data_IF_874103014231
#
_entry.id   IF_874103014231
#
_cell.length_a   1.000
_cell.length_b   1.000
_cell.length_c   1.000
_cell.angle_alpha   90.00
_cell.angle_beta   90.00
_cell.angle_gamma   90.00
#
_symmetry.space_group_name_H-M   'P 1'
#
loop_
_entity.id
_entity.type
_entity.pdbx_description
1 polymer ?
#
# COMPACT_ATOMS: atom_id res chain seq x y z
N UNK A 1 10.56 -22.56 3.65
CA UNK A 1 10.70 -22.20 1.52
C UNK A 1 10.86 -20.62 1.30
N UNK A 2 11.45 -20.49 -0.33
CA UNK A 2 11.45 -18.97 -0.47
C UNK A 2 10.23 -19.10 -1.67
N UNK A 3 9.48 -17.94 -1.63
CA UNK A 3 8.96 -17.62 -2.79
C UNK A 3 9.06 -17.75 -3.98
N UNK A 4 9.34 -18.17 -5.08
CA UNK A 4 9.78 -18.42 -6.51
C UNK A 4 9.48 -17.24 -7.04
N UNK A 5 8.44 -16.37 -6.66
CA UNK A 5 8.24 -15.23 -7.64
C UNK A 5 9.30 -14.14 -7.25
N UNK A 6 9.67 -13.84 -5.83
CA UNK A 6 10.33 -12.90 -5.72
C UNK A 6 11.80 -13.19 -5.57
N UNK A 7 12.20 -14.03 -5.26
CA UNK A 7 13.32 -14.49 -4.83
C UNK A 7 14.35 -14.95 -6.30
N UNK A 8 13.32 -14.92 -7.59
CA UNK A 8 13.90 -14.68 -9.12
C UNK A 8 13.49 -13.27 -9.71
N UNK A 9 14.12 -13.27 -11.16
CA UNK A 9 13.66 -12.97 -11.70
C UNK A 9 12.55 -12.60 -12.37
N UNK A 10 11.18 -13.08 -11.96
CA UNK A 10 9.93 -13.27 -12.04
C UNK A 10 8.96 -12.02 -12.01
N UNK A 11 8.88 -11.69 -10.46
CA UNK A 11 8.62 -10.18 -10.54
C UNK A 11 8.78 -9.26 -11.36
N UNK A 12 9.94 -9.29 -11.39
CA UNK A 12 10.51 -8.08 -13.16
C UNK A 12 9.80 -8.35 -14.68
N UNK A 13 9.71 -10.35 -14.73
CA UNK A 13 8.64 -10.05 -16.11
C UNK A 13 7.22 -9.63 -15.44
N UNK A 14 6.88 -9.82 -14.05
CA UNK A 14 5.50 -9.63 -14.14
C UNK A 14 5.01 -7.72 -13.97
N UNK A 15 6.09 -7.11 -13.48
CA UNK A 15 6.03 -5.53 -13.33
C UNK A 15 6.03 -5.44 -15.09
N UNK A 16 7.03 -5.89 -15.84
CA UNK A 16 7.13 -5.10 -17.12
C UNK A 16 5.48 -5.96 -17.55
N UNK A 17 5.15 -7.16 -17.85
CA UNK A 17 3.94 -7.34 -18.43
C UNK A 17 2.70 -6.17 -17.82
N UNK A 18 2.71 -6.21 -16.84
CA UNK A 18 1.45 -5.12 -15.97
C UNK A 18 1.61 -4.00 -16.56
N UNK A 19 3.08 -2.85 -17.05
CA UNK A 19 2.85 -2.16 -17.89
C UNK A 19 2.55 -1.87 -19.01
N UNK A 20 2.96 -3.08 -19.54
CA UNK A 20 2.66 -3.89 -21.08
C UNK A 20 0.89 -3.48 -20.88
N UNK A 21 0.46 -4.12 -20.27
CA UNK A 21 -1.24 -4.58 -20.38
C UNK A 21 -2.21 -3.34 -20.17
N UNK A 22 -1.43 -1.91 -18.65
CA UNK A 22 -1.86 -1.06 -18.57
C UNK A 22 -2.02 -0.18 -19.59
N UNK A 23 -0.76 -0.12 -20.38
CA UNK A 23 -0.54 1.17 -22.05
C UNK A 23 -1.35 0.53 -22.85
N UNK A 24 -1.82 -0.97 -23.28
CA UNK A 24 -2.75 -1.00 -23.60
C UNK A 24 -4.09 -0.90 -24.03
N UNK A 25 -4.43 -0.89 -22.67
CA UNK A 25 -5.35 -0.15 -22.57
C UNK A 25 -6.24 1.30 -23.42
N UNK A 26 -7.75 0.77 -23.73
CA UNK A 26 -8.12 2.14 -24.39
C UNK A 26 -7.84 3.26 -23.10
N UNK A 27 -8.40 4.73 -23.64
CA UNK A 27 -8.14 5.95 -22.35
C UNK A 27 -9.46 5.25 -21.75
N UNK A 28 -9.26 5.07 -20.16
CA UNK A 28 -10.44 4.69 -19.45
C UNK A 28 -10.11 5.79 -18.29
N UNK A 29 -10.27 7.34 -18.73
CA UNK A 29 -10.66 8.29 -18.33
C UNK A 29 -11.20 9.46 -19.19
N UNK A 30 -12.30 10.10 -18.26
CA UNK A 30 -13.09 11.27 -19.16
C UNK A 30 -12.15 12.59 -19.08
N UNK A 31 -12.50 13.40 -19.72
CA UNK A 31 -11.94 14.96 -19.33
C UNK A 31 -12.21 15.42 -18.07
N UNK A 32 -13.45 15.13 -17.10
CA UNK A 32 -13.65 15.54 -15.96
C UNK A 32 -13.13 14.67 -15.09
N UNK A 33 -12.38 13.50 -15.37
CA UNK A 33 -11.49 12.33 -14.24
C UNK A 33 -10.80 12.62 -14.39
N UNK A 34 -9.84 13.03 -15.78
CA UNK A 34 -8.29 13.21 -15.94
C UNK A 34 -7.35 13.63 -14.45
N UNK A 35 -8.36 14.65 -13.94
CA UNK A 35 -7.39 15.18 -12.98
C UNK A 35 -7.46 14.79 -11.30
N UNK A 36 -8.67 13.77 -11.15
CA UNK A 36 -8.79 13.26 -10.01
C UNK A 36 -8.11 11.54 -10.28
N UNK A 37 -6.23 12.25 -9.30
CA UNK A 37 -5.92 10.83 -9.00
C UNK A 37 -6.54 9.68 -8.51
N UNK A 38 -7.51 9.79 -7.43
CA UNK A 38 -8.58 8.92 -7.07
C UNK A 38 -8.98 7.66 -8.54
N UNK A 39 -9.38 8.81 -9.11
CA UNK A 39 -10.39 7.91 -10.34
C UNK A 39 -9.45 7.53 -11.22
N UNK A 40 -8.31 7.63 -11.62
CA UNK A 40 -7.05 7.17 -12.29
C UNK A 40 -6.50 5.46 -10.88
N UNK A 41 -6.43 5.85 -10.04
CA UNK A 41 -6.64 4.99 -9.20
C UNK A 41 -7.52 3.64 -8.90
N UNK A 42 -8.33 4.28 -9.06
CA UNK A 42 -9.30 2.91 -9.08
C UNK A 42 -9.61 2.01 -10.38
N UNK A 43 -9.27 2.92 -11.34
CA UNK A 43 -9.72 2.40 -12.70
C UNK A 43 -8.23 1.19 -13.01
N UNK A 44 -6.95 1.51 -12.28
CA UNK A 44 -5.65 1.11 -12.75
C UNK A 44 -6.52 -0.45 -12.03
N UNK A 45 -6.88 -0.07 -10.69
CA UNK A 45 -7.18 -1.23 -9.49
C UNK A 45 -8.05 -2.00 -10.05
N UNK A 46 -9.27 -1.92 -11.22
CA UNK A 46 -10.25 -2.52 -11.89
C UNK A 46 -9.54 -3.40 -12.65
N UNK A 47 -8.98 -2.66 -14.08
CA UNK A 47 -8.16 -3.46 -14.65
C UNK A 47 -7.02 -4.50 -14.07
N UNK A 48 -6.52 -4.25 -12.89
CA UNK A 48 -5.59 -4.96 -12.23
C UNK A 48 -6.14 -6.22 -11.94
N UNK A 49 -7.40 -6.04 -11.07
CA UNK A 49 -8.10 -6.96 -10.30
C UNK A 49 -8.82 -8.24 -11.38
N UNK A 50 -8.81 -7.33 -12.85
CA UNK A 50 -9.63 -8.13 -13.88
C UNK A 50 -8.49 -9.34 -14.75
N UNK A 51 -7.46 -8.67 -14.62
CA UNK A 51 -6.42 -9.41 -15.49
C UNK A 51 -5.11 -9.68 -14.65
N UNK A 52 -4.76 -9.66 -13.81
CA UNK A 52 -3.75 -10.24 -13.33
C UNK A 52 -2.96 -11.56 -12.76
N UNK A 53 -4.82 -12.42 -12.66
CA UNK A 53 -4.26 -13.86 -13.11
C UNK A 53 -4.02 -14.56 -13.78
N UNK A 54 -4.03 -14.06 -15.40
CA UNK A 54 -3.57 -14.42 -17.00
C UNK A 54 -2.28 -13.41 -16.47
N UNK A 55 -1.71 -12.42 -16.07
CA UNK A 55 -0.35 -12.18 -15.53
C UNK A 55 0.61 -13.07 -15.02
N UNK A 56 0.28 -14.03 -13.84
CA UNK A 56 0.26 -14.72 -13.51
C UNK A 56 0.75 -15.89 -13.84
N UNK A 57 -0.24 -16.13 -14.54
CA UNK A 57 0.17 -17.80 -15.66
C UNK A 57 0.36 -18.54 -14.68
N UNK A 58 1.31 -19.89 -14.71
CA UNK A 58 1.80 -20.84 -14.39
C UNK A 58 2.19 -20.62 -12.59
N UNK A 59 2.29 -19.17 -12.24
CA UNK A 59 2.53 -18.79 -10.83
C UNK A 59 1.08 -18.76 -10.06
N UNK A 60 0.03 -18.60 -10.75
CA UNK A 60 -0.90 -18.85 -9.45
C UNK A 60 -1.89 -20.28 -10.25
N UNK A 61 -2.35 -20.86 -8.68
CA UNK A 61 -2.60 -21.77 -8.52
C UNK A 61 -4.15 -21.78 -8.34
N UNK A 62 -4.84 -20.61 -7.24
CA UNK A 62 -5.79 -20.18 -7.39
C UNK A 62 -6.04 -18.53 -6.75
N UNK A 63 -7.07 -17.46 -7.82
CA UNK A 63 -6.90 -16.23 -7.57
C UNK A 63 -8.07 -15.68 -7.33
N UNK A 64 -8.49 -14.68 -6.08
CA UNK A 64 -9.17 -14.37 -5.84
C UNK A 64 -9.33 -12.46 -6.25
N UNK A 65 -10.37 -11.91 -6.52
CA UNK A 65 -10.44 -10.40 -6.60
C UNK A 65 -11.71 -9.57 -6.35
N UNK A 66 -12.58 -10.77 -5.64
CA UNK A 66 -13.94 -10.23 -5.12
C UNK A 66 -13.79 -10.12 -3.78
N UNK A 67 -13.45 -8.70 -3.00
CA UNK A 67 -13.08 -8.62 -1.96
C UNK A 67 -14.10 -7.20 -1.39
N UNK A 68 -14.21 -7.89 0.28
CA UNK A 68 -15.31 -6.21 0.98
C UNK A 68 -14.28 -5.19 0.86
N UNK A 69 -15.25 -4.13 1.37
CA UNK A 69 -14.27 -2.40 0.95
C UNK A 69 -13.29 -2.57 2.21
N UNK A 70 -13.23 -2.98 3.08
CA UNK A 70 -12.19 -3.35 4.04
C UNK A 70 -11.39 -4.11 4.43
N UNK A 71 -11.24 -5.13 3.11
CA UNK A 71 -10.18 -6.27 2.92
C UNK A 71 -8.89 -5.36 3.07
N UNK A 72 -7.96 -6.29 3.58
CA UNK A 72 -6.64 -6.04 3.76
C UNK A 72 -5.87 -6.11 2.22
N UNK A 73 -6.46 -6.66 1.23
CA UNK A 73 -5.85 -6.00 -0.02
C UNK A 73 -6.95 -6.02 -1.35
N UNK A 74 -7.11 -5.88 -2.90
CA UNK A 74 -6.98 -5.48 -3.81
C UNK A 74 -7.54 -7.08 -4.53
N UNK A 75 -6.27 -7.70 -4.02
CA UNK A 75 -6.25 -9.07 -4.91
C UNK A 75 -5.82 -9.97 -4.03
N UNK A 76 -6.05 -11.74 -4.04
CA UNK A 76 -4.96 -12.47 -3.60
C UNK A 76 -4.72 -13.47 -4.31
N UNK A 77 -3.93 -14.40 -4.47
CA UNK A 77 -3.69 -15.86 -5.18
C UNK A 77 -2.74 -16.38 -4.17
N UNK A 78 -2.99 -17.73 -4.36
CA UNK A 78 -2.09 -18.38 -3.75
C UNK A 78 -1.16 -19.56 -5.24
N UNK A 79 0.37 -19.41 -4.93
CA UNK A 79 1.01 -20.03 -5.62
C UNK A 79 1.01 -21.96 -5.31
N UNK A 80 1.92 -23.08 -6.75
CA UNK A 80 1.62 -23.68 -6.43
C UNK A 80 2.30 -24.80 -5.16
N UNK A 81 3.69 -23.81 -4.65
CA UNK A 81 4.27 -23.88 -3.73
C UNK A 81 3.46 -23.44 -2.45
N UNK A 82 1.99 -23.29 -2.35
CA UNK A 82 1.42 -23.20 -1.40
C UNK A 82 1.23 -21.53 -0.52
N UNK A 83 2.50 -20.58 -1.16
CA UNK A 83 2.27 -19.06 -0.38
C UNK A 83 1.07 -18.50 -0.82
N UNK A 84 0.65 -17.89 0.20
CA UNK A 84 -0.69 -16.91 0.17
C UNK A 84 0.04 -15.90 -0.13
N UNK A 85 -0.82 -15.26 -0.85
CA UNK A 85 -0.54 -13.60 -1.32
C UNK A 85 -1.14 -12.70 -1.39
N UNK A 86 -1.60 -11.43 -0.84
CA UNK A 86 -2.41 -10.66 -0.92
C UNK A 86 -1.61 -9.08 -1.25
N UNK A 87 -2.52 -8.88 -2.33
CA UNK A 87 -1.71 -7.76 -3.03
C UNK A 87 -2.45 -6.54 -2.75
N UNK A 88 -1.99 -5.38 -2.62
CA UNK A 88 -2.42 -4.00 -2.34
C UNK A 88 -2.27 -3.16 -3.29
N UNK A 89 -2.71 -2.65 -4.01
CA UNK A 89 -2.40 -1.85 -5.29
C UNK A 89 -2.14 -0.14 -4.74
N UNK A 90 -1.38 0.02 -4.96
CA UNK A 90 -0.77 1.31 -4.94
C UNK A 90 -0.69 2.49 -6.77
N UNK A 91 -1.63 3.24 -6.42
CA UNK A 91 -1.01 4.42 -7.47
C UNK A 91 -0.15 5.89 -7.37
N UNK A 92 0.57 6.09 -8.29
CA UNK A 92 1.57 7.05 -8.13
C UNK A 92 1.00 7.98 -9.02
N UNK A 93 0.90 9.35 -9.46
CA UNK A 93 1.12 10.19 -10.29
C UNK A 93 2.65 11.16 -10.41
N UNK A 94 3.20 10.75 -11.30
CA UNK A 94 4.82 11.50 -11.46
C UNK A 94 5.22 12.55 -11.08
N UNK A 95 3.77 13.79 -11.25
CA UNK A 95 4.01 15.24 -11.50
C UNK A 95 3.34 15.44 -10.11
N UNK A 96 2.78 15.12 -9.38
CA UNK A 96 2.54 15.31 -7.97
C UNK A 96 3.55 15.70 -6.91
N UNK A 97 3.83 16.68 -6.11
CA UNK A 97 5.19 16.88 -5.05
C UNK A 97 5.16 15.80 -3.97
N UNK A 98 3.73 15.87 -3.56
CA UNK A 98 3.73 14.69 -2.31
C UNK A 98 2.90 13.81 -2.20
N UNK A 99 2.82 12.50 -1.81
CA UNK A 99 2.14 11.71 -1.37
C UNK A 99 2.55 10.54 -1.02
N UNK A 100 1.85 10.61 0.29
CA UNK A 100 1.94 9.36 1.73
C UNK A 100 0.39 8.43 1.86
N UNK A 101 0.94 7.28 0.59
CA UNK A 101 0.06 6.68 0.49
C UNK A 101 -0.12 6.00 1.58
N UNK A 102 -1.11 5.16 2.20
CA UNK A 102 -1.27 4.09 2.98
C UNK A 102 -1.34 2.86 2.68
N UNK A 103 -0.43 1.90 3.48
CA UNK A 103 -0.16 0.29 2.82
C UNK A 103 -1.31 -0.32 4.39
N UNK A 104 -0.93 -0.77 4.63
CA UNK A 104 -1.38 -1.23 5.51
C UNK A 104 -1.00 -0.96 7.37
N UNK A 105 -2.47 -1.90 8.02
CA UNK A 105 -2.49 -1.51 9.60
C UNK A 105 -1.61 -2.12 10.40
N UNK A 106 -0.74 -1.87 11.28
CA UNK A 106 0.86 -2.48 12.20
C UNK A 106 -0.02 -3.64 12.28
N UNK A 107 -1.00 -3.46 13.40
CA UNK A 107 -2.01 -4.90 13.62
C UNK A 107 -2.16 -5.98 12.62
N UNK A 108 -2.85 -5.22 11.74
CA UNK A 108 -3.62 -6.69 10.44
C UNK A 108 -2.33 -6.97 9.78
N UNK A 109 -1.17 -6.47 9.72
CA UNK A 109 0.33 -7.55 9.26
C UNK A 109 0.78 -8.24 10.17
N UNK A 110 0.69 -7.18 11.35
CA UNK A 110 1.41 -8.69 12.31
C UNK A 110 0.72 -9.62 12.85
N UNK A 111 -0.31 -9.82 12.61
CA UNK A 111 -1.46 -10.99 13.00
C UNK A 111 -1.36 -11.92 11.00
N UNK A 112 -1.20 -10.90 9.95
CA UNK A 112 -1.68 -11.80 9.13
C UNK A 112 0.00 -12.40 9.33
N UNK A 113 1.35 -12.38 9.48
CA UNK A 113 2.68 -12.63 9.19
C UNK A 113 2.47 -13.95 10.84
N UNK A 114 1.75 -14.09 11.02
CA UNK A 114 1.44 -15.39 12.23
C UNK A 114 1.41 -16.65 10.93
N UNK A 115 1.36 -16.71 9.95
CA UNK A 115 1.21 -17.74 9.05
C UNK A 115 2.63 -17.21 8.01
N UNK A 116 3.90 -17.99 8.46
CA UNK A 116 4.78 -17.96 7.15
C UNK A 116 4.96 -17.97 5.94
N UNK A 117 3.47 -18.44 5.34
CA UNK A 117 3.52 -18.51 3.88
C UNK A 117 2.76 -17.60 3.45
N UNK A 118 2.28 -16.33 4.65
CA UNK A 118 1.34 -15.60 4.00
C UNK A 118 2.89 -14.10 3.14
N UNK A 119 2.18 -13.61 2.45
CA UNK A 119 2.62 -12.68 1.47
C UNK A 119 2.15 -11.61 1.23
N UNK A 120 2.68 -10.51 2.09
CA UNK A 120 1.72 -8.94 2.11
C UNK A 120 2.60 -8.36 1.06
N UNK A 121 2.14 -7.77 -0.48
CA UNK A 121 2.82 -7.80 -1.72
C UNK A 121 2.30 -6.69 -1.75
N UNK A 122 3.07 -5.52 -2.18
CA UNK A 122 2.53 -3.91 -2.56
C UNK A 122 2.72 -3.71 -4.14
N UNK A 123 1.79 -3.76 -4.72
CA UNK A 123 2.34 -2.92 -6.51
C UNK A 123 1.68 -1.63 -7.02
N UNK A 124 3.16 -0.81 -6.88
CA UNK A 124 3.26 0.35 -7.16
C UNK A 124 2.72 0.85 -8.51
N UNK A 125 1.75 1.45 -9.07
CA UNK A 125 2.05 1.67 -10.58
C UNK A 125 2.33 3.38 -10.42
N UNK A 126 3.65 3.37 -11.21
CA UNK A 126 4.10 5.12 -10.99
C UNK A 126 3.52 4.96 -12.54
N UNK A 127 2.43 6.40 -13.02
CA UNK A 127 1.88 7.17 -14.10
C UNK A 127 2.00 8.19 -14.50
N UNK A 128 1.71 8.87 -15.30
CA UNK A 128 1.34 10.65 -15.94
C UNK A 128 0.07 9.91 -16.83
N UNK A 129 -0.42 11.16 -16.76
CA UNK A 129 -1.70 11.24 -17.72
C UNK A 129 -1.68 12.51 -18.95
N UNK A 130 -1.72 12.01 -19.76
CA UNK A 130 -1.96 12.99 -21.09
C UNK A 130 -2.74 12.96 -21.90
N UNK A 131 -3.83 14.06 -22.05
CA UNK A 131 -4.69 14.22 -22.23
C UNK A 131 -5.92 13.33 -21.31
N UNK A 132 -6.48 11.88 -21.84
CA UNK A 132 -6.87 11.34 -21.23
C UNK A 132 -6.55 9.96 -20.80
N UNK A 133 -5.78 10.01 -21.07
CA UNK A 133 -4.82 8.31 -21.54
C UNK A 133 -3.54 8.68 -20.36
N UNK A 134 -3.67 7.50 -19.67
CA UNK A 134 -3.28 7.04 -18.34
C UNK A 134 -2.04 6.35 -19.32
N UNK A 135 -0.68 6.70 -18.68
CA UNK A 135 0.86 6.18 -19.13
C UNK A 135 1.63 5.71 -18.03
N UNK A 136 1.33 4.55 -17.53
CA UNK A 136 2.39 3.89 -16.36
C UNK A 136 3.85 3.99 -17.00
N UNK A 137 4.52 4.05 -16.50
CA UNK A 137 6.28 4.20 -16.41
C UNK A 137 6.65 3.44 -15.81
N UNK A 138 6.37 3.21 -15.05
CA UNK A 138 7.09 1.73 -13.60
C UNK A 138 6.14 1.55 -12.85
N UNK A 139 6.32 0.21 -12.85
CA UNK A 139 5.48 -0.90 -11.74
C UNK A 139 7.06 -1.56 -10.74
N UNK A 140 6.15 -1.34 -9.11
CA UNK A 140 6.66 -2.01 -8.31
C UNK A 140 6.11 -3.35 -7.91
N UNK A 141 6.32 -4.29 -8.07
CA UNK A 141 6.01 -5.20 -7.17
C UNK A 141 6.36 -6.30 -6.26
N UNK A 142 6.46 -6.04 -5.12
CA UNK A 142 7.59 -7.06 -4.08
C UNK A 142 6.71 -6.67 -3.21
N UNK A 143 7.00 -7.83 -2.20
CA UNK A 143 6.98 -7.65 -0.33
C UNK A 143 6.94 -6.80 -0.06
N UNK A 144 6.34 -6.33 1.16
CA UNK A 144 6.44 -5.19 1.93
C UNK A 144 7.90 -5.47 2.76
N UNK A 145 8.18 -6.31 3.26
CA UNK A 145 9.71 -6.40 3.58
C UNK A 145 10.69 -6.38 2.64
N UNK A 146 10.62 -5.93 1.34
CA UNK A 146 11.67 -5.13 0.57
C UNK A 146 11.84 -4.13 0.20
N UNK A 147 10.22 -2.60 1.11
CA UNK A 147 10.54 -1.71 1.19
C UNK A 147 11.17 -1.72 2.13
N UNK A 148 12.44 -0.34 2.27
CA UNK A 148 13.20 0.10 3.38
C UNK A 148 12.90 1.25 3.96
N UNK A 149 12.76 0.84 5.46
CA UNK A 149 12.08 1.44 6.66
C UNK A 149 12.75 3.09 6.52
N UNK A 150 13.64 3.76 5.51
CA UNK A 150 14.18 4.91 5.89
C UNK A 150 12.64 5.49 4.55
N UNK A 151 12.04 5.17 3.47
CA UNK A 151 11.05 4.88 2.72
C UNK A 151 9.39 5.41 3.33
N UNK A 152 9.60 4.32 4.50
CA UNK A 152 8.26 3.88 5.17
C UNK A 152 7.86 5.09 6.23
N UNK A 153 6.64 5.27 7.17
CA UNK A 153 6.50 6.25 8.28
C UNK A 153 5.34 5.58 8.74
N UNK A 154 5.32 5.59 10.22
CA UNK A 154 3.89 5.16 10.78
C UNK A 154 3.29 6.31 10.99
N UNK A 155 2.00 6.01 10.36
CA UNK A 155 1.04 6.94 10.63
C UNK A 155 -0.23 6.75 11.76
N UNK A 156 -0.71 8.16 12.38
CA UNK A 156 -1.46 7.75 13.48
C UNK A 156 -3.22 7.80 13.17
N UNK A 157 -2.75 6.54 12.95
CA UNK A 157 -5.04 5.82 12.73
C UNK A 157 -4.39 4.76 13.44
N UNK A 158 -5.92 4.32 14.24
CA UNK A 158 -5.92 3.42 15.07
C UNK A 158 -4.80 2.87 16.04
N UNK A 159 -4.27 1.45 15.45
CA UNK A 159 -2.74 0.67 15.90
C UNK A 159 -1.49 1.06 15.65
N UNK A 160 -1.82 2.28 14.42
CA UNK A 160 -0.51 2.52 13.41
C UNK A 160 -0.67 2.08 12.19
N UNK A 161 -0.45 2.97 11.13
CA UNK A 161 -0.46 2.59 9.55
C UNK A 161 1.04 2.60 9.06
N UNK A 162 1.44 1.73 8.78
CA UNK A 162 2.34 1.90 7.60
C UNK A 162 2.15 2.55 6.32
N UNK A 163 2.83 3.72 6.39
CA UNK A 163 2.89 4.50 4.97
C UNK A 163 3.71 4.72 4.30
N UNK A 164 3.87 5.09 3.02
CA UNK A 164 5.47 5.14 2.34
C UNK A 164 5.54 6.96 2.40
N UNK A 165 6.26 7.32 2.84
CA UNK A 165 6.76 8.48 3.15
C UNK A 165 6.77 9.03 2.18
N UNK A 166 7.50 9.28 1.21
CA UNK A 166 6.75 10.01 -0.17
C UNK A 166 6.97 8.99 -1.40
N UNK A 167 5.84 9.18 -1.95
CA UNK A 167 5.68 7.83 -3.30
C UNK A 167 6.52 8.36 -4.35
N UNK A 168 7.55 9.37 -4.74
CA UNK A 168 8.62 9.85 -5.15
C UNK A 168 9.59 9.18 -4.89
N UNK A 169 9.61 8.91 -3.98
CA UNK A 169 11.45 7.94 -3.64
C UNK A 169 10.82 6.91 -2.87
N UNK A 170 11.27 5.73 -3.75
CA UNK A 170 11.07 4.49 -2.94
C UNK A 170 12.38 3.36 -3.08
N UNK A 171 12.69 2.76 -2.03
CA UNK A 171 14.12 2.11 -1.71
C UNK A 171 13.49 0.88 -1.87
N UNK A 172 14.07 -0.23 -2.82
CA UNK A 172 13.57 -1.12 -2.98
C UNK A 172 15.61 -2.42 -1.99
N UNK A 173 15.17 -2.77 -1.23
CA UNK A 173 16.47 -3.88 -0.70
C UNK A 173 15.90 -5.02 -0.67
N UNK A 174 15.88 -5.92 -1.96
CA UNK A 174 15.46 -7.00 -2.37
C UNK A 174 16.14 -8.27 -1.64
N UNK A 175 14.88 -9.16 -1.40
CA UNK A 175 15.78 -10.24 -0.25
C UNK A 175 15.73 -9.58 1.26
N UNK A 176 15.80 -8.77 1.66
CA UNK A 176 15.25 -8.48 2.84
C UNK A 176 14.98 -9.95 3.95
N UNK A 177 14.94 -9.79 4.86
CA UNK A 177 14.10 -11.00 5.75
C UNK A 177 13.15 -10.27 6.40
N UNK A 178 11.93 -10.95 6.24
CA UNK A 178 10.66 -10.33 7.32
C UNK A 178 11.20 -10.70 8.16
N UNK A 179 11.76 -11.21 8.85
CA UNK A 179 12.11 -11.17 10.64
C UNK A 179 13.23 -10.02 10.97
N UNK A 180 13.89 -9.64 10.20
CA UNK A 180 14.59 -8.43 10.51
C UNK A 180 14.21 -7.14 10.14
N UNK A 181 13.16 -7.12 9.45
CA UNK A 181 11.77 -5.80 8.78
C UNK A 181 11.03 -6.04 9.67
N UNK A 182 10.18 -6.97 10.58
CA UNK A 182 9.54 -7.26 11.84
C UNK A 182 9.82 -6.75 12.84
N UNK A 183 11.27 -6.52 13.05
CA UNK A 183 12.16 -6.14 14.12
C UNK A 183 12.66 -4.70 14.11
N UNK A 184 12.62 -3.93 12.88
CA UNK A 184 12.93 -2.94 12.48
C UNK A 184 11.36 -2.30 13.13
N UNK A 185 10.10 -2.67 12.06
CA UNK A 185 8.93 -2.12 12.91
C UNK A 185 8.70 -2.42 13.99
N UNK A 186 9.19 -3.03 14.67
CA UNK A 186 8.61 -2.97 16.25
C UNK A 186 9.39 -1.71 17.05
N UNK A 187 10.63 -1.53 16.49
CA UNK A 187 11.46 -0.25 16.86
C UNK A 187 11.07 0.88 16.23
N UNK A 188 11.11 1.28 15.18
CA UNK A 188 9.40 2.08 15.17
C UNK A 188 8.86 2.27 15.95
N UNK A 189 7.86 1.36 15.70
CA UNK A 189 6.67 1.83 16.66
C UNK A 189 6.66 2.25 18.43
N UNK A 190 7.95 1.50 18.85
CA UNK A 190 8.11 1.71 20.01
C UNK A 190 8.72 3.30 19.64
N UNK A 191 9.27 4.01 18.96
CA UNK A 191 9.59 5.02 18.83
C UNK A 191 8.32 6.28 18.79
N UNK A 192 7.26 5.34 17.94
CA UNK A 192 5.99 6.27 17.58
C UNK A 192 5.33 6.25 18.56
N UNK A 193 5.03 5.39 19.92
CA UNK A 193 3.86 5.34 20.73
C UNK A 193 4.30 6.49 21.72
N UNK A 194 5.09 6.25 22.46
CA UNK A 194 5.33 7.90 23.09
C UNK A 194 5.26 8.79 22.84
N UNK A 195 5.36 9.11 21.21
CA UNK A 195 5.08 10.69 20.96
C UNK A 195 3.39 11.01 20.36
N UNK A 196 2.57 9.67 20.41
CA UNK A 196 1.42 10.04 20.49
C UNK A 196 0.54 10.00 21.62
N UNK A 197 1.20 9.14 22.55
CA UNK A 197 0.66 9.30 23.85
C UNK A 197 0.81 11.09 24.64
N UNK A 198 2.10 11.48 24.22
CA UNK A 198 1.95 12.91 24.26
C UNK A 198 0.89 13.71 23.32
N UNK A 199 0.90 13.44 22.45
CA UNK A 199 0.43 14.55 21.84
C UNK A 199 -1.43 14.62 22.44
N UNK A 200 -1.66 12.69 23.30
CA UNK A 200 -3.14 12.69 23.49
C UNK A 200 -3.29 13.64 24.64
N UNK A 201 -1.77 13.35 25.43
CA UNK A 201 -1.88 14.53 26.49
C UNK A 201 -2.02 16.19 26.58
N UNK A 202 -1.38 16.21 25.94
CA UNK A 202 -1.81 18.36 25.20
C UNK A 202 -3.24 18.02 24.64
N UNK A 203 -3.33 17.15 23.90
CA UNK A 203 -5.12 17.38 23.24
C UNK A 203 -6.40 17.45 24.37
N UNK A 204 -5.96 16.05 25.47
CA UNK A 204 -6.73 16.06 26.88
C UNK A 204 -6.91 17.68 27.67
N UNK A 205 -5.23 18.24 27.73
CA UNK A 205 -5.67 19.67 28.10
C UNK A 205 -6.39 20.41 28.12
N UNK A 206 -6.01 20.71 26.59
CA UNK A 206 -6.81 21.79 25.64
C UNK A 206 -8.13 21.78 25.53
N UNK A 207 -8.32 20.10 25.84
CA UNK A 207 -9.86 20.36 25.64
C UNK A 207 -10.32 20.81 27.13
N UNK A 208 -10.30 19.85 28.16
CA UNK A 208 -9.97 20.80 29.43
C UNK A 208 -10.20 22.18 29.78
N UNK A 209 -9.52 23.01 29.21
CA UNK A 209 -9.67 24.37 28.71
C UNK A 209 -9.96 24.76 28.25
N UNK A 210 -10.95 24.31 27.15
CA UNK A 210 -12.14 24.42 26.36
C UNK A 210 -13.44 24.69 26.82
N UNK A 211 -13.55 23.45 27.82
CA UNK A 211 -14.70 23.06 28.94
C UNK A 211 -14.78 24.08 29.59
N UNK A 212 -13.91 24.40 30.17
CA UNK A 212 -14.40 25.66 31.32
C UNK A 212 -14.37 26.49 30.75
N UNK A 213 -13.98 27.30 29.92
CA UNK A 213 -14.89 28.15 28.92
C UNK A 213 -15.75 28.43 28.59
N UNK A 214 -16.53 27.16 27.97
CA UNK A 214 -17.97 27.20 27.85
C UNK A 214 -18.66 26.74 28.98
N UNK A 215 -18.26 26.42 30.23
CA UNK A 215 -19.19 26.36 31.54
C UNK A 215 -19.36 28.12 32.26
N UNK A 216 -18.39 28.55 31.90
CA UNK A 216 -18.51 30.15 32.35
C UNK A 216 -19.32 30.85 31.34
N UNK A 217 -19.64 30.28 30.00
CA UNK A 217 -20.74 31.54 29.37
C UNK A 217 -22.25 31.24 29.68
N UNK A 218 -22.96 32.46 29.89
CA UNK A 218 -24.53 32.12 30.40
C UNK A 218 -25.23 31.04 29.04
N UNK A 219 -26.29 30.90 29.32
CA UNK A 219 -27.23 30.25 28.16
C UNK A 219 -27.65 31.62 27.45
N UNK A 220 -27.56 31.49 26.30
CA UNK A 220 -28.19 32.62 25.51
C UNK A 220 -29.15 31.83 24.82
#
# INVERSE_FOLDING_TARGET
MKSQIFYTDQYKAIERAIVGLLNSQPDFLSTRTAASTRAAGDAIQAILSEHFESLLGRSCAEYSADFARRAMADMAFTDPDGFYYVVDVKTHRLGTHFNMPNLTSVERLARFYEDDNNQFVVLIAKYDIAGTKVRVKQVHFVPIEFLSWDCLTIGALGWGQIQIANANIIHINQGCSRKRWMLELCDALLEFYPKEIGKIRDRLDYFKRVRRRWERKPER
#
